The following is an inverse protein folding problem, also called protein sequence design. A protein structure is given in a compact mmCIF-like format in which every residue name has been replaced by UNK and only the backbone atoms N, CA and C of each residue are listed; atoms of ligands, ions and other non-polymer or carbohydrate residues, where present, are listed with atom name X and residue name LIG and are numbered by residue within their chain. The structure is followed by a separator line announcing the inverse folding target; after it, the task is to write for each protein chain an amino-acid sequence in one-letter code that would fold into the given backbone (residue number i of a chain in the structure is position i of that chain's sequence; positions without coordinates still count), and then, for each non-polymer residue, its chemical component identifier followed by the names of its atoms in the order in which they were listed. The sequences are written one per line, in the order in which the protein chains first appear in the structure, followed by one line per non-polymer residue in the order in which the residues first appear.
data_IF_154568147401
#
_entry.id   IF_154568147401
#
_cell.length_a   1.000
_cell.length_b   1.000
_cell.length_c   1.000
_cell.angle_alpha   90.00
_cell.angle_beta   90.00
_cell.angle_gamma   90.00
#
_symmetry.space_group_name_H-M   'P 1'
#
loop_
_entity.id
_entity.type
_entity.pdbx_description
1 polymer ?
#
# COMPACT_ATOMS: atom_id res chain seq x y z
N UNK A 1 -49.95 -55.09 25.49
CA UNK A 1 -48.41 -54.97 25.82
C UNK A 1 -48.26 -53.65 25.12
N UNK A 2 -47.83 -52.50 24.84
CA UNK A 2 -47.41 -51.27 23.77
C UNK A 2 -46.17 -50.98 23.98
N UNK A 3 -45.27 -51.35 22.79
CA UNK A 3 -44.23 -51.25 22.48
C UNK A 3 -44.07 -49.51 22.41
N UNK A 4 -43.18 -48.98 23.34
CA UNK A 4 -42.68 -47.51 23.18
C UNK A 4 -41.67 -47.37 22.26
N UNK A 5 -41.55 -46.93 20.56
CA UNK A 5 -40.47 -46.78 20.40
C UNK A 5 -39.80 -45.11 20.21
N UNK A 6 -38.82 -45.28 21.18
CA UNK A 6 -38.09 -44.10 21.74
C UNK A 6 -37.33 -43.65 20.19
N UNK A 7 -37.46 -42.42 19.47
CA UNK A 7 -36.82 -42.11 18.28
C UNK A 7 -35.75 -41.22 18.86
N UNK A 8 -34.17 -41.15 18.46
CA UNK A 8 -33.04 -40.72 18.99
C UNK A 8 -33.02 -39.73 17.83
N UNK A 9 -32.97 -38.59 18.45
CA UNK A 9 -32.71 -37.85 17.25
C UNK A 9 -31.32 -37.29 17.17
N UNK A 10 -30.53 -37.29 16.58
CA UNK A 10 -29.34 -37.07 16.41
C UNK A 10 -29.18 -35.88 15.98
N UNK A 11 -28.83 -34.88 17.39
CA UNK A 11 -28.44 -33.18 16.35
C UNK A 11 -26.75 -33.44 15.98
N UNK A 12 -26.62 -32.91 14.53
CA UNK A 12 -25.15 -33.24 14.05
C UNK A 12 -24.95 -31.68 13.94
N UNK A 13 -24.04 -31.05 14.78
CA UNK A 13 -23.64 -29.87 14.86
C UNK A 13 -22.53 -30.02 13.76
N UNK A 14 -23.24 -29.17 12.60
CA UNK A 14 -22.17 -28.79 11.84
C UNK A 14 -21.51 -27.43 11.74
N UNK A 15 -20.29 -28.33 12.21
CA UNK A 15 -19.06 -27.22 12.66
C UNK A 15 -18.95 -26.46 11.28
N UNK A 16 -19.37 -25.47 10.83
CA UNK A 16 -18.89 -24.76 9.29
C UNK A 16 -17.08 -24.73 9.55
N UNK A 17 -16.21 -25.39 8.79
CA UNK A 17 -15.31 -25.12 8.90
C UNK A 17 -14.84 -23.92 8.48
N UNK A 18 -13.84 -23.30 9.98
CA UNK A 18 -13.25 -22.08 9.97
C UNK A 18 -12.73 -21.98 8.49
N UNK A 19 -12.84 -21.30 7.52
CA UNK A 19 -12.08 -20.28 6.65
C UNK A 19 -10.78 -20.48 7.47
N UNK A 20 -9.44 -21.29 7.03
CA UNK A 20 -7.93 -21.05 7.64
C UNK A 20 -7.65 -19.96 6.90
N UNK A 21 -8.16 -18.74 7.39
CA UNK A 21 -7.29 -17.32 6.48
C UNK A 21 -5.59 -17.70 6.51
N UNK A 22 -4.62 -17.76 5.69
CA UNK A 22 -3.76 -18.14 5.43
C UNK A 22 -2.86 -17.49 6.33
N UNK A 23 -2.09 -17.88 6.98
CA UNK A 23 -1.06 -17.60 7.97
C UNK A 23 -1.91 -16.49 8.73
N UNK A 24 -2.31 -16.36 9.30
CA UNK A 24 -3.38 -15.25 10.49
C UNK A 24 -1.99 -14.51 11.61
N UNK A 25 -2.24 -13.33 11.69
CA UNK A 25 -1.69 -12.81 12.99
C UNK A 25 -2.57 -13.37 14.20
N UNK A 26 -2.57 -13.52 15.58
CA UNK A 26 -2.83 -14.29 16.45
C UNK A 26 -4.16 -13.12 16.85
N UNK A 27 -5.36 -13.59 17.48
CA UNK A 27 -6.46 -13.28 16.65
C UNK A 27 -7.17 -12.80 18.95
N UNK A 28 -7.98 -11.50 18.68
CA UNK A 28 -8.76 -11.70 20.24
C UNK A 28 -9.62 -11.03 20.34
N UNK A 29 -10.90 -10.92 21.21
CA UNK A 29 -11.76 -10.33 21.15
C UNK A 29 -11.55 -8.71 21.29
N UNK A 30 -12.15 -7.71 20.90
CA UNK A 30 -12.14 -6.11 20.98
C UNK A 30 -11.56 -5.66 21.99
N UNK A 31 -12.27 -6.47 23.42
CA UNK A 31 -12.26 -5.80 24.84
C UNK A 31 -10.88 -6.14 25.42
N UNK A 32 -10.17 -7.29 24.79
CA UNK A 32 -9.03 -7.84 25.49
C UNK A 32 -7.57 -7.21 25.00
N UNK A 33 -7.92 -6.15 24.24
CA UNK A 33 -6.88 -5.02 23.69
C UNK A 33 -7.37 -3.71 23.22
N UNK A 34 -8.16 -3.44 24.48
CA UNK A 34 -8.71 -1.86 24.49
C UNK A 34 -9.91 -1.87 23.54
N UNK A 35 -10.39 -2.09 22.71
CA UNK A 35 -11.08 -1.58 21.73
C UNK A 35 -12.54 -1.98 22.35
N UNK A 36 -13.63 -1.16 21.54
CA UNK A 36 -15.32 -1.60 21.97
C UNK A 36 -15.85 -2.61 20.54
N UNK A 37 -16.52 -3.30 20.88
CA UNK A 37 -16.61 -4.25 19.70
C UNK A 37 -18.18 -3.78 19.43
N UNK A 38 -19.11 -2.79 20.10
CA UNK A 38 -20.26 -2.32 19.32
C UNK A 38 -20.05 -0.96 18.63
N UNK A 39 -18.67 -0.35 19.09
CA UNK A 39 -18.19 0.68 18.52
C UNK A 39 -17.50 0.55 17.14
N UNK A 40 -16.66 -0.30 17.02
CA UNK A 40 -16.28 -1.43 15.72
C UNK A 40 -17.18 -1.88 14.83
N UNK A 41 -18.47 -2.22 15.62
CA UNK A 41 -19.62 -2.29 14.28
C UNK A 41 -20.51 -1.52 13.55
N UNK A 42 -19.68 -0.30 13.89
CA UNK A 42 -20.36 1.05 13.04
C UNK A 42 -19.64 0.70 12.19
N UNK A 43 -18.27 0.67 11.92
CA UNK A 43 -17.45 0.23 10.33
C UNK A 43 -18.34 -0.46 9.77
N UNK A 44 -18.67 -1.96 9.95
CA UNK A 44 -19.61 -2.50 9.09
C UNK A 44 -20.99 -1.90 8.51
N UNK A 45 -21.48 -1.05 9.97
CA UNK A 45 -22.85 -0.51 9.47
C UNK A 45 -22.15 0.72 8.15
N UNK A 46 -21.41 1.77 8.36
CA UNK A 46 -21.34 3.10 7.61
C UNK A 46 -20.94 2.10 6.11
N UNK A 47 -19.84 0.91 6.28
CA UNK A 47 -19.98 0.50 5.02
C UNK A 47 -20.90 -0.65 4.09
N UNK A 48 -21.73 -1.31 4.57
CA UNK A 48 -22.92 -1.92 4.23
C UNK A 48 -23.85 -1.09 3.77
N UNK A 49 -24.29 0.21 4.21
CA UNK A 49 -25.06 1.25 3.70
C UNK A 49 -24.34 2.25 2.60
N UNK A 50 -22.73 2.19 2.74
CA UNK A 50 -22.58 2.74 1.26
C UNK A 50 -22.26 1.78 0.43
N UNK A 51 -22.22 0.03 -0.06
CA UNK A 51 -22.27 -0.80 -0.91
C UNK A 51 -23.94 -0.52 -1.42
N UNK A 52 -25.14 -0.59 -0.11
CA UNK A 52 -26.16 -0.48 -0.65
C UNK A 52 -26.73 0.76 -1.30
N UNK A 53 -25.96 1.57 -1.39
CA UNK A 53 -25.98 3.21 -1.96
C UNK A 53 -25.45 2.81 -3.47
N UNK A 54 -24.49 1.55 -3.18
CA UNK A 54 -23.88 1.90 -4.80
C UNK A 54 -22.61 2.70 -4.80
N UNK A 55 -21.93 3.08 -3.83
CA UNK A 55 -20.88 3.85 -3.69
C UNK A 55 -19.51 3.14 -3.67
N UNK A 56 -19.58 1.94 -3.06
CA UNK A 56 -18.26 0.84 -3.43
C UNK A 56 -18.79 -0.67 -3.75
N UNK A 57 -18.47 -1.54 -4.21
CA UNK A 57 -18.69 -2.67 -4.38
C UNK A 57 -18.60 -3.54 -3.41
N UNK A 58 -17.52 -3.30 -2.72
CA UNK A 58 -17.39 -3.91 -0.76
C UNK A 58 -16.16 -3.40 -0.70
N UNK A 59 -15.58 -4.26 0.52
CA UNK A 59 -14.59 -3.81 1.36
C UNK A 59 -14.25 -5.21 2.02
N UNK A 60 -12.72 -5.37 2.53
CA UNK A 60 -12.26 -5.86 3.58
C UNK A 60 -11.75 -4.99 4.69
N UNK A 61 -11.76 -5.12 6.28
CA UNK A 61 -11.06 -4.22 6.84
C UNK A 61 -10.86 -5.05 8.06
N UNK A 62 -9.28 -4.80 8.21
CA UNK A 62 -8.99 -5.59 9.40
C UNK A 62 -8.01 -4.58 10.54
N UNK A 63 -8.53 -4.79 11.53
CA UNK A 63 -7.93 -4.12 12.84
C UNK A 63 -7.23 -5.08 13.80
N UNK A 64 -6.13 -4.62 13.75
CA UNK A 64 -5.05 -5.68 14.87
C UNK A 64 -4.45 -4.52 15.91
N UNK A 65 -4.68 -4.74 17.43
CA UNK A 65 -3.73 -3.55 18.12
C UNK A 65 -3.31 -4.64 19.09
N UNK A 66 -2.17 -4.32 19.76
CA UNK A 66 -1.01 -5.10 20.87
C UNK A 66 -0.92 -5.80 20.36
N UNK A 67 -0.87 -6.35 18.55
CA UNK A 67 -0.07 -7.93 18.14
C UNK A 67 -1.24 -8.94 18.05
N UNK A 68 -2.32 -8.72 18.18
CA UNK A 68 -3.52 -9.35 18.18
C UNK A 68 -4.94 -8.80 17.11
N UNK A 69 -5.05 -9.32 16.09
CA UNK A 69 -6.62 -9.09 15.57
C UNK A 69 -7.26 -9.17 15.99
N UNK A 70 -8.57 -8.06 16.40
CA UNK A 70 -9.59 -8.00 16.94
C UNK A 70 -10.71 -7.48 16.30
N UNK A 71 -10.39 -7.40 15.12
CA UNK A 71 -11.84 -7.12 13.87
C UNK A 71 -11.13 -7.52 12.99
N UNK A 72 -12.25 -8.35 11.76
CA UNK A 72 -11.73 -8.33 10.44
C UNK A 72 -13.42 -8.29 9.86
N UNK A 73 -13.84 -7.57 8.99
CA UNK A 73 -14.83 -7.60 8.64
C UNK A 73 -14.92 -7.91 6.82
N UNK A 74 -15.36 -8.38 5.96
CA UNK A 74 -15.80 -8.53 4.71
C UNK A 74 -17.36 -8.18 4.38
N UNK A 75 -17.51 -7.07 3.47
CA UNK A 75 -18.71 -6.62 3.82
C UNK A 75 -19.01 -5.95 2.11
N UNK A 76 -20.24 -6.27 1.02
CA UNK A 76 -20.96 -6.28 -0.07
C UNK A 76 -19.91 -7.47 -0.90
N UNK A 77 -19.85 -7.26 -1.97
CA UNK A 77 -19.55 -7.67 -3.36
C UNK A 77 -17.67 -7.91 -3.98
N UNK A 78 -17.27 -9.18 -3.62
CA UNK A 78 -16.44 -8.76 -4.56
C UNK A 78 -15.93 -8.39 -5.91
N UNK A 79 -16.98 -8.90 -6.67
CA UNK A 79 -17.68 -8.59 -7.66
C UNK A 79 -19.19 -8.55 -7.77
N UNK A 80 -19.82 -7.25 -7.78
CA UNK A 80 -21.19 -6.81 -7.91
C UNK A 80 -21.87 -7.29 -8.95
N UNK A 81 -21.10 -6.80 -9.55
CA UNK A 81 -22.16 -6.93 -11.65
C UNK A 81 -21.96 -9.14 -11.58
N UNK A 82 -21.27 -9.91 -10.98
CA UNK A 82 -21.52 -11.52 -11.13
C UNK A 82 -22.10 -11.83 -9.57
N UNK A 83 -22.85 -10.66 -8.88
CA UNK A 83 -23.16 -11.15 -7.76
C UNK A 83 -22.49 -11.92 -6.62
N UNK A 84 -21.00 -11.63 -6.34
CA UNK A 84 -19.83 -12.62 -5.90
C UNK A 84 -19.78 -12.16 -4.50
N UNK A 85 -19.88 -12.01 -3.80
CA UNK A 85 -19.91 -12.20 -2.11
C UNK A 85 -18.48 -11.61 -1.89
N UNK A 86 -18.18 -10.94 -1.07
CA UNK A 86 -16.94 -10.50 -0.63
C UNK A 86 -16.28 -11.43 0.41
N UNK A 87 -15.00 -11.76 0.08
CA UNK A 87 -14.62 -12.44 0.95
C UNK A 87 -13.04 -11.88 1.80
N UNK A 88 -12.84 -12.12 2.95
CA UNK A 88 -11.74 -11.95 3.41
C UNK A 88 -10.16 -12.01 3.07
N UNK A 89 -10.55 -12.91 2.41
CA UNK A 89 -9.20 -13.79 1.20
C UNK A 89 -9.25 -13.05 0.31
N UNK A 90 -10.10 -12.15 -0.40
CA UNK A 90 -10.05 -11.30 -1.91
C UNK A 90 -9.31 -10.79 -1.67
N UNK A 91 -8.54 -10.92 -3.43
CA UNK A 91 -6.69 -10.22 -3.62
C UNK A 91 -7.41 -8.42 -4.68
N UNK A 92 -6.62 -7.66 -3.65
CA UNK A 92 -6.81 -6.27 -4.04
C UNK A 92 -5.67 -5.86 -5.25
N UNK A 93 -5.76 -4.76 -5.88
CA UNK A 93 -4.80 -4.43 -6.70
C UNK A 93 -4.67 -3.05 -5.95
N UNK A 94 -2.92 -3.20 -5.22
CA UNK A 94 -2.72 -2.20 -3.91
C UNK A 94 -1.95 -1.22 -4.65
N UNK A 95 -2.38 -0.06 -5.98
CA UNK A 95 -1.79 0.82 -6.54
C UNK A 95 -0.49 1.21 -5.60
N UNK A 96 -0.39 2.52 -5.11
CA UNK A 96 0.51 3.13 -4.34
C UNK A 96 1.21 2.38 -2.83
N UNK A 97 0.00 1.68 -2.42
CA UNK A 97 0.57 0.97 -1.19
C UNK A 97 2.13 -0.55 -1.75
N UNK A 98 2.00 -0.45 -2.71
CA UNK A 98 3.48 -1.65 -3.22
C UNK A 98 4.48 -0.82 -3.30
N UNK A 99 4.35 1.36 -3.04
CA UNK A 99 5.97 1.92 -2.46
C UNK A 99 6.26 1.23 -1.49
N UNK A 100 5.48 1.20 -0.24
CA UNK A 100 6.42 1.02 0.99
C UNK A 100 7.06 -1.05 0.98
N UNK A 101 6.50 -1.46 0.14
CA UNK A 101 7.12 -2.55 -0.26
C UNK A 101 8.37 -2.83 -0.64
N UNK A 102 8.57 -1.49 -2.02
CA UNK A 102 9.74 -1.51 -2.71
C UNK A 102 10.78 -0.83 -1.73
N UNK A 103 10.63 0.01 -0.85
CA UNK A 103 10.82 0.86 0.34
C UNK A 103 11.69 -0.25 1.49
N UNK A 104 11.14 -1.29 2.01
CA UNK A 104 11.60 -1.98 2.15
C UNK A 104 12.53 -2.66 1.87
N UNK A 105 12.29 -3.21 0.91
CA UNK A 105 13.72 -4.21 0.05
C UNK A 105 14.68 -3.49 -0.31
N UNK A 106 14.58 -2.03 -0.65
CA UNK A 106 15.45 -1.29 -1.11
C UNK A 106 16.61 -1.08 0.29
N UNK A 107 15.89 -0.62 1.69
CA UNK A 107 16.05 -0.44 3.39
C UNK A 107 17.26 -2.09 3.48
N UNK A 108 16.50 -3.52 2.96
CA UNK A 108 17.47 -4.71 2.86
C UNK A 108 18.94 -4.83 2.93
N UNK A 109 18.87 -4.05 1.16
CA UNK A 109 19.88 -3.69 0.63
C UNK A 109 20.91 -2.72 1.51
N UNK A 110 20.32 -1.74 2.25
CA UNK A 110 21.06 -0.72 2.81
C UNK A 110 21.75 -1.13 4.03
N UNK A 111 20.97 -1.99 4.70
CA UNK A 111 21.93 -2.89 5.77
C UNK A 111 22.70 -3.82 5.25
N UNK A 112 22.66 -4.38 4.46
CA UNK A 112 23.64 -5.15 3.68
C UNK A 112 24.88 -4.45 3.30
N UNK A 113 24.77 -3.09 3.63
CA UNK A 113 25.70 -2.08 2.73
C UNK A 113 26.21 -2.30 0.97
N UNK A 114 25.07 -3.11 0.47
CA UNK A 114 25.18 -3.02 -0.93
C UNK A 114 24.33 -1.65 -1.49
N UNK A 115 23.89 -0.54 -0.86
CA UNK A 115 23.86 0.23 -1.65
C UNK A 115 23.50 1.27 0.10
N UNK A 116 23.95 2.82 -0.21
CA UNK A 116 23.91 3.71 0.64
C UNK A 116 22.61 5.01 0.17
N UNK A 117 22.08 5.49 0.72
CA UNK A 117 21.08 6.32 0.91
C UNK A 117 21.69 7.87 0.33
N UNK A 118 22.91 8.13 0.17
CA UNK A 118 23.23 8.52 -0.46
C UNK A 118 24.16 8.58 -1.65
N UNK A 119 23.99 7.56 -1.95
CA UNK A 119 24.91 6.90 -3.35
C UNK A 119 23.65 7.62 -4.54
N UNK A 120 24.39 8.43 -5.16
CA UNK A 120 23.68 8.96 -6.86
C UNK A 120 22.93 7.60 -7.38
N UNK A 121 21.45 8.04 -7.82
CA UNK A 121 21.06 6.79 -8.49
C UNK A 121 21.97 6.37 -9.92
N UNK A 122 22.73 7.35 -10.76
CA UNK A 122 23.46 6.79 -11.85
C UNK A 122 24.35 6.26 -11.57
N UNK A 123 24.71 5.75 -10.33
CA UNK A 123 25.62 4.74 -9.94
C UNK A 123 25.26 3.44 -10.08
N UNK A 124 24.29 3.54 -10.08
CA UNK A 124 23.22 1.79 -10.90
C UNK A 124 22.33 2.12 -12.51
N UNK A 125 21.88 3.17 -12.68
CA UNK A 125 21.64 3.36 -13.37
C UNK A 125 22.11 4.46 -14.63
N UNK A 126 23.28 4.18 -15.34
CA UNK A 126 24.28 5.27 -15.61
C UNK A 126 23.36 6.48 -16.75
N UNK A 127 22.22 5.97 -17.52
CA UNK A 127 21.67 6.81 -18.30
C UNK A 127 20.80 7.99 -17.07
N UNK A 128 20.86 7.65 -16.27
CA UNK A 128 20.25 9.27 -15.61
C UNK A 128 21.17 9.82 -15.14
N UNK A 129 22.35 9.97 -15.15
CA UNK A 129 23.80 10.68 -14.98
C UNK A 129 23.36 12.51 -15.50
N UNK A 130 22.95 12.42 -16.84
CA UNK A 130 22.87 13.99 -17.61
C UNK A 130 22.00 14.43 -17.70
N UNK A 131 20.91 14.05 -16.56
CA UNK A 131 19.53 15.28 -16.14
C UNK A 131 19.38 16.27 -16.42
N UNK A 132 18.57 16.88 -16.52
CA UNK A 132 18.14 18.46 -16.93
C UNK A 132 17.29 19.12 -16.02
N UNK A 133 16.70 20.44 -15.82
CA UNK A 133 15.92 21.10 -15.01
C UNK A 133 15.10 21.98 -15.56
N UNK A 134 13.84 22.10 -15.59
CA UNK A 134 13.04 22.85 -16.37
C UNK A 134 12.90 22.04 -17.82
N UNK A 135 12.50 23.39 -18.02
CA UNK A 135 11.86 24.05 -19.65
C UNK A 135 12.86 24.30 -20.42
N UNK A 136 13.87 24.97 -19.49
CA UNK A 136 15.25 25.77 -20.22
C UNK A 136 16.05 24.52 -20.33
N UNK A 137 16.24 23.69 -19.21
CA UNK A 137 17.22 22.58 -19.47
C UNK A 137 18.42 22.97 -18.90
N UNK A 138 17.82 23.53 -18.16
CA UNK A 138 19.18 23.89 -16.60
C UNK A 138 20.03 22.33 -16.60
N UNK A 139 21.05 22.84 -16.03
CA UNK A 139 22.15 21.86 -15.35
C UNK A 139 21.47 21.53 -14.53
N UNK A 140 21.47 20.26 -13.59
CA UNK A 140 21.29 20.10 -12.32
C UNK A 140 22.64 19.89 -11.23
N UNK A 141 21.88 20.79 -10.22
CA UNK A 141 22.99 21.05 -9.19
C UNK A 141 23.26 20.10 -8.52
N UNK A 142 23.24 18.99 -8.33
CA UNK A 142 23.35 17.30 -7.65
C UNK A 142 22.70 16.60 -8.99
N UNK A 143 23.24 15.31 -8.57
CA UNK A 143 22.47 14.34 -9.04
C UNK A 143 21.47 13.78 -8.19
N UNK A 144 20.22 13.38 -8.35
CA UNK A 144 19.11 12.61 -7.66
C UNK A 144 19.91 11.16 -6.80
N UNK A 145 19.71 11.31 -5.57
CA UNK A 145 20.08 10.25 -4.74
C UNK A 145 19.29 8.97 -4.18
N UNK A 146 19.41 7.86 -3.99
CA UNK A 146 18.68 6.69 -3.39
C UNK A 146 17.34 7.32 -2.50
N UNK A 147 17.93 8.19 -1.65
CA UNK A 147 17.28 9.00 -0.68
C UNK A 147 16.40 9.60 -1.38
N UNK A 148 16.22 10.53 -2.31
CA UNK A 148 15.55 11.39 -3.59
C UNK A 148 14.42 10.86 -3.73
N UNK A 149 14.69 9.01 -4.03
CA UNK A 149 13.83 8.42 -5.16
C UNK A 149 12.64 7.94 -3.64
N UNK A 150 13.70 7.92 -2.21
CA UNK A 150 12.24 7.20 -1.48
C UNK A 150 11.49 8.09 -1.03
N UNK A 151 11.97 9.46 -0.70
CA UNK A 151 11.21 10.87 0.07
C UNK A 151 10.76 11.41 -1.18
N UNK A 152 10.98 10.99 -2.78
CA UNK A 152 9.71 11.82 -3.38
C UNK A 152 10.61 13.41 -3.56
N UNK A 153 11.74 13.53 -3.65
CA UNK A 153 12.38 14.77 -4.00
C UNK A 153 13.77 14.47 -4.86
N UNK A 154 13.51 13.37 -5.93
CA UNK A 154 14.36 13.15 -6.87
C UNK A 154 14.12 14.34 -8.47
N UNK A 155 12.90 15.22 -8.04
CA UNK A 155 12.83 15.80 -9.56
C UNK A 155 11.93 15.02 -10.43
N UNK A 156 11.99 13.65 -10.18
CA UNK A 156 10.61 13.39 -11.15
C UNK A 156 9.42 13.47 -10.67
N UNK A 157 8.74 13.08 -11.98
CA UNK A 157 7.20 13.71 -11.68
C UNK A 157 6.17 12.35 -12.12
N UNK A 158 4.91 12.04 -12.29
CA UNK A 158 4.08 11.56 -13.59
C UNK A 158 3.65 12.41 -14.15
N UNK A 159 3.30 11.50 -15.85
CA UNK A 159 2.78 12.44 -16.76
C UNK A 159 1.27 13.13 -17.14
N UNK A 160 1.06 12.29 -15.86
CA UNK A 160 -1.03 12.83 -15.56
C UNK A 160 -1.09 13.48 -14.15
N UNK A 161 0.41 14.18 -13.93
CA UNK A 161 -0.15 15.25 -12.44
C UNK A 161 -0.04 16.81 -12.92
N UNK A 162 0.10 17.23 -14.68
CA UNK A 162 0.27 18.08 -14.76
C UNK A 162 -0.34 18.37 -16.44
N UNK A 163 -0.28 19.16 -17.27
CA UNK A 163 -0.63 20.06 -18.55
C UNK A 163 0.44 20.21 -19.05
N UNK A 164 1.80 20.88 -18.48
CA UNK A 164 2.74 21.63 -19.28
C UNK A 164 3.63 20.29 -20.00
N UNK A 165 4.39 20.85 -21.01
CA UNK A 165 5.15 20.11 -21.54
C UNK A 165 6.09 18.62 -21.39
N UNK A 166 6.61 19.19 -20.02
CA UNK A 166 7.44 18.68 -19.28
C UNK A 166 6.62 17.58 -18.71
N UNK A 167 5.63 17.68 -18.26
CA UNK A 167 4.61 16.33 -17.94
C UNK A 167 4.15 15.01 -18.92
N UNK A 168 4.44 15.76 -20.27
CA UNK A 168 3.82 15.08 -21.41
C UNK A 168 5.06 14.13 -22.13
N UNK A 169 6.18 14.55 -21.72
CA UNK A 169 7.40 13.72 -21.74
C UNK A 169 7.52 12.98 -21.00
N UNK A 170 7.16 12.59 -19.62
CA UNK A 170 6.73 12.01 -18.84
C UNK A 170 5.82 10.66 -19.13
N UNK A 171 6.03 9.00 -18.70
CA UNK A 171 5.39 8.27 -18.85
C UNK A 171 4.09 8.83 -17.99
N UNK A 172 2.93 8.24 -17.86
CA UNK A 172 1.50 8.18 -17.53
C UNK A 172 1.32 8.28 -16.16
N UNK A 173 1.59 6.84 -15.85
CA UNK A 173 1.75 6.19 -13.99
C UNK A 173 2.65 5.19 -14.35
N UNK A 174 2.55 4.53 -13.37
CA UNK A 174 3.54 3.41 -13.08
C UNK A 174 2.57 1.67 -13.93
N UNK A 175 1.38 1.81 -13.41
CA UNK A 175 0.25 1.18 -13.85
C UNK A 175 0.06 0.84 -15.61
N UNK A 176 0.27 1.86 -16.00
CA UNK A 176 -0.05 2.10 -17.94
C UNK A 176 1.27 1.84 -17.91
N UNK A 177 2.36 2.64 -17.78
CA UNK A 177 3.93 2.12 -17.93
C UNK A 177 4.14 0.89 -18.16
N UNK A 178 3.72 0.17 -17.31
CA UNK A 178 4.60 -1.51 -17.22
C UNK A 178 3.46 -2.69 -17.67
N UNK A 179 2.42 -2.03 -18.51
CA UNK A 179 1.93 -2.52 -19.66
C UNK A 179 2.70 -1.98 -21.38
N UNK A 180 2.59 -1.27 -21.17
CA UNK A 180 3.20 -0.25 -22.53
C UNK A 180 4.60 -0.31 -22.96
N UNK A 181 5.52 -0.29 -21.88
CA UNK A 181 7.06 -0.34 -21.99
C UNK A 181 7.80 -1.26 -21.19
N UNK A 182 8.90 -1.65 -21.82
CA UNK A 182 10.07 -2.46 -21.07
C UNK A 182 10.49 -1.31 -20.00
N UNK A 183 11.49 -2.21 -18.79
CA UNK A 183 12.30 -1.21 -18.06
C UNK A 183 13.27 -0.34 -18.88
N UNK A 184 13.63 -0.98 -19.91
CA UNK A 184 14.97 -0.15 -20.34
C UNK A 184 14.33 0.90 -21.00
N UNK A 185 13.43 0.86 -21.81
CA UNK A 185 11.94 1.25 -22.27
C UNK A 185 11.93 2.74 -22.00
N UNK A 186 11.43 2.28 -20.48
CA UNK A 186 10.94 3.23 -19.64
C UNK A 186 12.06 4.09 -18.78
N UNK A 187 13.07 3.40 -18.58
CA UNK A 187 14.58 4.42 -18.29
C UNK A 187 14.90 5.33 -19.23
N UNK A 188 15.05 4.71 -20.39
CA UNK A 188 15.53 5.84 -21.89
C UNK A 188 14.29 6.92 -21.61
N UNK A 189 12.83 6.64 -21.81
CA UNK A 189 11.96 8.16 -21.58
C UNK A 189 12.58 8.60 -20.82
N UNK A 190 12.54 8.02 -19.02
CA UNK A 190 12.96 9.07 -17.88
C UNK A 190 14.19 9.94 -18.45
N UNK A 191 15.51 9.23 -18.91
CA UNK A 191 16.59 9.59 -19.18
C UNK A 191 16.37 10.87 -20.33
N UNK A 192 15.79 11.08 -21.33
CA UNK A 192 15.55 12.17 -22.06
C UNK A 192 14.63 13.26 -21.46
N UNK A 193 13.50 12.94 -20.27
CA UNK A 193 12.56 13.64 -19.75
C UNK A 193 13.61 14.79 -18.76
N UNK A 194 13.09 16.25 -18.49
CA UNK A 194 13.91 17.04 -17.77
C UNK A 194 12.89 17.16 -16.15
N UNK A 195 13.64 16.64 -15.34
CA UNK A 195 13.32 17.01 -13.96
C UNK A 195 12.23 18.36 -13.80
N UNK A 196 11.14 18.22 -12.79
CA UNK A 196 10.35 19.60 -12.78
C UNK A 196 11.12 19.89 -12.24
N UNK A 197 12.17 19.74 -10.59
CA UNK A 197 12.73 20.90 -9.75
C UNK A 197 14.21 19.97 -9.37
N UNK A 198 15.09 20.91 -9.30
CA UNK A 198 16.55 20.21 -8.78
C UNK A 198 16.51 19.74 -7.84
N UNK A 199 17.22 18.15 -7.55
CA UNK A 199 16.73 17.18 -6.95
C UNK A 199 17.03 17.54 -5.28
N UNK A 200 16.49 17.33 -3.91
CA UNK A 200 16.44 17.64 -2.61
C UNK A 200 15.73 18.89 -2.92
N UNK A 201 15.31 19.29 -3.44
CA UNK A 201 14.30 20.96 -3.12
C UNK A 201 13.20 20.83 -2.89
N UNK A 202 12.17 19.92 -3.60
CA UNK A 202 11.04 19.99 -3.57
C UNK A 202 10.38 18.43 -3.52
N UNK A 203 9.61 18.45 -2.36
CA UNK A 203 8.47 16.94 -2.80
C UNK A 203 7.61 17.21 -3.63
N UNK A 204 7.68 16.10 -4.96
CA UNK A 204 7.19 16.04 -6.01
C UNK A 204 6.61 14.21 -6.19
N UNK A 205 5.52 13.89 -6.09
CA UNK A 205 4.99 12.01 -6.19
C UNK A 205 5.11 11.92 -7.44
N UNK A 206 6.03 10.86 -7.52
CA UNK A 206 6.44 10.84 -9.28
C UNK A 206 7.06 9.20 -9.13
N UNK A 207 7.35 9.12 -10.39
CA UNK A 207 7.51 7.43 -10.84
C UNK A 207 9.30 6.96 -9.41
N UNK A 208 9.85 7.78 -9.16
CA UNK A 208 10.39 7.66 -8.19
C UNK A 208 10.72 5.98 -7.59
N UNK A 209 9.83 5.59 -7.20
CA UNK A 209 9.46 4.27 -6.69
C UNK A 209 9.93 3.08 -7.56
N UNK A 210 9.38 3.50 -8.78
CA UNK A 210 9.73 2.45 -10.38
C UNK A 210 10.96 2.24 -10.30
N UNK A 211 12.09 3.57 -10.34
CA UNK A 211 13.42 3.54 -10.51
C UNK A 211 14.21 2.99 -9.24
N UNK A 212 13.67 3.11 -7.93
CA UNK A 212 13.79 2.45 -6.92
C UNK A 212 13.99 1.07 -7.12
N UNK A 213 12.59 0.32 -7.73
CA UNK A 213 12.16 -1.14 -8.05
C UNK A 213 13.92 -1.48 -9.24
N UNK A 214 14.19 -0.45 -10.09
CA UNK A 214 14.90 -1.10 -10.92
C UNK A 214 16.52 -0.70 -10.38
N UNK A 215 16.80 0.05 -9.21
CA UNK A 215 17.62 -0.26 -8.41
C UNK A 215 17.88 -1.33 -7.44
N UNK A 216 16.35 -1.31 -7.44
CA UNK A 216 16.33 -2.96 -6.42
C UNK A 216 17.23 -4.31 -7.50
N UNK A 217 16.61 -4.63 -8.54
CA UNK A 217 16.65 -5.58 -9.24
C UNK A 217 18.11 -4.99 -9.91
N UNK A 218 18.52 -4.39 -9.74
CA UNK A 218 20.37 -4.05 -10.35
C UNK A 218 21.21 -4.40 -9.48
N UNK A 219 21.19 -4.05 -8.08
CA UNK A 219 21.81 -4.30 -6.60
C UNK A 219 21.61 -6.05 -6.21
N UNK A 220 20.18 -6.06 -6.91
CA UNK A 220 20.17 -7.72 -6.04
C UNK A 220 20.54 -8.90 -6.91
N UNK A 221 20.71 -8.44 -8.58
CA UNK A 221 21.07 -9.48 -9.54
C UNK A 221 19.55 -10.24 -9.75
N UNK A 222 18.58 -9.62 -9.40
CA UNK A 222 17.16 -10.51 -9.90
C UNK A 222 15.96 -9.36 -10.02
N UNK A 223 14.66 -10.39 -10.50
CA UNK A 223 13.97 -9.60 -10.79
C UNK A 223 13.18 -9.11 -9.30
N UNK A 224 12.09 -7.49 -9.59
CA UNK A 224 12.02 -7.37 -8.38
C UNK A 224 10.68 -8.07 -7.50
N UNK A 225 10.08 -8.35 -8.19
CA UNK A 225 9.29 -9.03 -7.96
C UNK A 225 9.70 -11.06 -6.84
N UNK A 226 10.64 -11.29 -7.52
CA UNK A 226 11.26 -12.75 -7.04
C UNK A 226 12.10 -12.05 -5.73
N UNK A 227 12.98 -10.54 -5.44
CA UNK A 227 13.53 -10.25 -4.64
C UNK A 227 12.50 -10.11 -3.65
N UNK A 228 11.72 -9.56 -3.49
CA UNK A 228 10.35 -8.68 -3.07
C UNK A 228 9.58 -10.10 -2.09
N UNK A 229 9.70 -11.61 -3.09
CA UNK A 229 9.03 -12.45 -2.68
C UNK A 229 10.35 -13.39 -1.55
N UNK A 230 11.25 -13.44 -2.00
CA UNK A 230 11.99 -13.87 -1.11
C UNK A 230 12.66 -13.07 0.60
N UNK A 231 12.23 -11.86 0.29
CA UNK A 231 12.89 -10.66 1.61
C UNK A 231 12.22 -10.76 2.03
N UNK A 232 10.40 -10.65 1.86
CA UNK A 232 9.40 -10.19 2.51
C UNK A 232 7.90 -10.67 2.72
N UNK A 233 8.03 -11.21 1.44
CA UNK A 233 6.83 -11.70 1.19
C UNK A 233 6.68 -13.34 1.95
N UNK A 234 7.80 -13.94 2.03
CA UNK A 234 7.88 -15.28 2.17
C UNK A 234 8.06 -15.29 3.99
N UNK A 235 9.11 -14.78 4.26
CA UNK A 235 9.11 -14.38 5.95
C UNK A 235 8.58 -13.91 6.41
N UNK A 236 7.47 -13.29 5.71
CA UNK A 236 6.14 -13.02 6.33
C UNK A 236 5.08 -13.51 6.14
N UNK A 237 5.08 -15.15 5.57
CA UNK A 237 4.16 -15.68 5.20
C UNK A 237 2.62 -14.69 4.54
N UNK A 238 3.27 -14.01 3.74
CA UNK A 238 2.33 -13.35 2.49
C UNK A 238 1.98 -14.12 1.32
N UNK A 239 1.27 -14.84 1.53
CA UNK A 239 1.12 -15.87 0.48
C UNK A 239 0.21 -15.56 -0.77
N UNK A 240 -0.27 -14.87 -0.87
CA UNK A 240 -0.89 -13.88 -1.91
C UNK A 240 -0.32 -12.19 -2.34
N UNK A 241 0.24 -11.92 -1.88
CA UNK A 241 1.24 -10.62 -2.49
C UNK A 241 1.93 -11.15 -3.43
N UNK A 242 2.21 -10.69 -4.59
CA UNK A 242 2.51 -10.90 -5.81
C UNK A 242 2.36 -9.54 -7.07
N UNK A 243 3.26 -9.27 -7.68
CA UNK A 243 2.69 -8.22 -8.93
C UNK A 243 1.75 -9.32 -10.14
N UNK A 244 1.64 -10.69 -10.42
CA UNK A 244 0.99 -10.94 -11.15
C UNK A 244 -0.30 -12.05 -10.63
N UNK A 245 -1.07 -12.47 -10.50
CA UNK A 245 -2.50 -13.08 -10.02
C UNK A 245 -2.04 -14.53 -10.37
N UNK A 246 -1.72 -16.08 -9.87
CA UNK A 246 -1.66 -17.09 -10.57
C UNK A 246 -2.85 -17.49 -10.53
N UNK A 247 -3.41 -18.51 -11.90
CA UNK A 247 -4.74 -18.67 -12.41
C UNK A 247 -5.50 -18.86 -11.54
N UNK A 248 -5.17 -19.92 -10.57
CA UNK A 248 -5.84 -20.73 -9.53
C UNK A 248 -6.44 -19.68 -8.33
N UNK A 249 -5.92 -18.69 -8.47
CA UNK A 249 -6.09 -17.39 -7.91
C UNK A 249 -7.01 -15.88 -8.16
N UNK A 250 -7.09 -16.38 -9.61
CA UNK A 250 -7.82 -15.74 -10.57
C UNK A 250 -9.55 -15.41 -9.97
N UNK A 251 -9.99 -16.27 -9.43
CA UNK A 251 -11.23 -16.32 -8.99
C UNK A 251 -11.63 -15.73 -7.85
N UNK A 252 -10.58 -14.77 -6.82
CA UNK A 252 -10.26 -13.84 -5.22
C UNK A 252 -10.14 -12.78 -5.99
N UNK A 253 -9.61 -11.98 -7.27
CA UNK A 253 -9.49 -10.46 -7.62
C UNK A 253 -10.72 -9.89 -7.23
N UNK A 254 -10.84 -8.46 -6.52
CA UNK A 254 -11.65 -8.36 -6.43
C UNK A 254 -11.91 -6.98 -7.61
N UNK A 255 -12.95 -6.79 -7.75
CA UNK A 255 -13.41 -5.98 -9.15
C UNK A 255 -13.82 -4.57 -8.70
N UNK A 256 -14.02 -3.65 -9.41
CA UNK A 256 -14.41 -2.46 -9.03
C UNK A 256 -16.20 -2.41 -9.27
N UNK A 257 -16.63 -1.17 -9.28
CA UNK A 257 -18.09 -0.68 -9.97
C UNK A 257 -17.88 -0.48 -11.61
N UNK A 258 -18.48 -0.59 -12.25
CA UNK A 258 -18.09 -0.54 -13.95
C UNK A 258 -18.16 1.38 -14.42
N UNK A 259 -19.03 1.72 -13.30
CA UNK A 259 -18.85 3.25 -13.49
C UNK A 259 -18.51 4.09 -11.76
N UNK A 260 -18.07 4.95 -12.06
CA UNK A 260 -18.06 5.78 -11.10
C UNK A 260 -18.89 6.48 -10.20
N UNK A 261 -19.04 6.22 -9.31
CA UNK A 261 -20.23 6.70 -7.72
C UNK A 261 -20.52 7.72 -8.66
N UNK A 262 -20.15 8.70 -8.43
CA UNK A 262 -20.05 10.37 -8.54
C UNK A 262 -20.05 11.31 -10.09
N UNK A 263 -19.81 10.78 -11.03
CA UNK A 263 -19.66 11.09 -12.22
C UNK A 263 -20.25 10.36 -13.25
N UNK A 264 -20.74 8.80 -12.76
CA UNK A 264 -21.27 8.11 -13.99
C UNK A 264 -20.32 7.73 -14.72
N UNK A 265 -18.99 7.93 -15.32
CA UNK A 265 -18.27 7.68 -16.19
C UNK A 265 -17.55 6.46 -16.20
N UNK A 266 -16.97 5.47 -17.34
CA UNK A 266 -16.62 4.30 -16.78
C UNK A 266 -15.48 3.85 -16.23
N UNK A 267 -14.91 3.27 -15.36
CA UNK A 267 -14.38 2.90 -14.57
C UNK A 267 -13.76 1.43 -14.53
N UNK A 268 -12.79 1.29 -14.57
CA UNK A 268 -12.00 0.12 -15.08
C UNK A 268 -10.52 0.15 -14.36
N UNK A 269 -10.29 -0.97 -13.76
CA UNK A 269 -8.80 -1.54 -13.74
C UNK A 269 -8.16 -2.25 -14.45
N UNK A 270 -7.00 -2.87 -14.69
CA UNK A 270 -6.43 -3.38 -14.92
C UNK A 270 -6.45 -5.16 -14.94
N UNK A 271 -6.25 -5.72 -15.39
CA UNK A 271 -6.23 -7.71 -15.03
C UNK A 271 -4.76 -7.61 -14.58
N UNK A 272 -5.00 -8.39 -13.18
CA UNK A 272 -3.39 -7.91 -12.27
C UNK A 272 -3.03 -9.58 -13.07
N UNK A 273 -4.24 -10.73 -13.58
CA UNK A 273 -3.69 -12.13 -14.05
C UNK A 273 -2.74 -11.95 -15.33
N UNK A 274 -2.98 -10.27 -15.94
CA UNK A 274 -2.22 -10.53 -17.43
C UNK A 274 -0.86 -10.36 -16.97
N UNK A 275 0.22 -10.74 -17.57
CA UNK A 275 1.47 -10.28 -17.23
C UNK A 275 1.85 -8.58 -17.88
N UNK A 276 2.59 -8.06 -16.88
CA UNK A 276 3.55 -7.09 -17.53
C UNK A 276 4.98 -6.80 -18.14
N UNK A 277 5.39 -5.87 -19.12
CA UNK A 277 6.59 -5.91 -19.42
C UNK A 277 7.75 -5.88 -18.14
N UNK A 278 7.01 -4.81 -16.96
CA UNK A 278 8.20 -5.19 -15.68
C UNK A 278 7.35 -5.06 -14.50
N UNK A 279 8.12 -5.24 -13.39
CA UNK A 279 7.17 -5.02 -12.07
C UNK A 279 7.47 -3.64 -11.69
N UNK A 280 6.43 -3.14 -11.62
CA UNK A 280 6.24 -1.40 -11.26
C UNK A 280 6.17 -1.06 -9.54
N UNK A 281 7.95 -0.83 -9.29
CA UNK A 281 7.47 -1.26 -7.94
C UNK A 281 6.78 0.30 -7.15
N UNK A 282 6.27 1.69 -8.23
CA UNK A 282 5.21 2.69 -7.79
C UNK A 282 3.71 1.98 -8.05
N UNK A 283 3.31 0.76 -8.12
CA UNK A 283 2.58 0.54 -7.66
C UNK A 283 1.29 -0.71 -8.70
N UNK A 284 2.19 -1.95 -8.77
CA UNK A 284 1.15 -2.65 -9.55
C UNK A 284 1.23 -4.10 -8.77
N UNK A 285 1.61 -4.21 -7.35
CA UNK A 285 2.07 -5.25 -6.59
C UNK A 285 -0.14 -5.74 -6.33
N UNK A 286 0.01 -6.62 -5.91
CA UNK A 286 -1.60 -7.25 -5.12
C UNK A 286 -1.39 -7.84 -4.16
N UNK A 287 -2.33 -7.67 -3.17
CA UNK A 287 -2.59 -8.33 -1.70
C UNK A 287 -3.67 -8.10 -0.92
N UNK A 288 -3.63 -9.05 -0.17
CA UNK A 288 -5.07 -9.49 0.22
C UNK A 288 -4.84 -8.12 1.70
N UNK A 289 -5.86 -7.99 2.25
CA UNK A 289 -6.06 -7.43 3.30
C UNK A 289 -5.11 -8.00 5.00
N UNK A 290 -5.01 -9.49 5.28
CA UNK A 290 -4.48 -10.28 5.95
C UNK A 290 -2.76 -9.97 5.86
N UNK A 291 -2.66 -10.05 4.16
CA UNK A 291 -0.96 -10.42 3.72
C UNK A 291 -0.54 -8.76 4.41
N UNK A 292 -1.34 -8.22 4.08
CA UNK A 292 -1.14 -6.38 4.06
C UNK A 292 -0.79 -5.83 5.60
N UNK A 293 -2.10 -6.91 6.60
CA UNK A 293 -1.71 -6.61 7.69
C UNK A 293 -0.38 -7.24 8.52
N UNK A 294 -0.13 -8.44 8.28
CA UNK A 294 1.43 -8.95 8.44
C UNK A 294 2.61 -8.01 7.91
N UNK A 295 2.78 -7.12 6.62
CA UNK A 295 3.76 -6.30 6.73
C UNK A 295 4.01 -5.32 7.64
N UNK A 296 2.59 -4.75 7.82
CA UNK A 296 2.18 -3.33 8.52
C UNK A 296 2.74 -3.68 10.23
N UNK A 297 2.49 -4.89 10.35
CA UNK A 297 2.45 -5.22 11.85
C UNK A 297 4.14 -5.83 12.38
N UNK A 298 4.97 -6.01 11.09
CA UNK A 298 6.32 -6.22 10.84
C UNK A 298 7.21 -4.99 10.92
N UNK A 299 6.05 -4.06 10.73
CA UNK A 299 6.89 -2.41 10.80
C UNK A 299 7.22 -1.95 12.08
N UNK A 300 5.65 -2.37 12.23
CA UNK A 300 4.89 -1.59 13.99
C UNK A 300 6.05 -2.76 14.95
N UNK A 301 5.99 -3.70 14.71
CA UNK A 301 7.23 -4.57 15.37
C UNK A 301 8.76 -4.38 15.18
N UNK A 302 8.86 -3.44 14.90
CA UNK A 302 10.57 -2.66 14.86
C UNK A 302 11.59 -3.51 13.68
N UNK A 303 10.57 -4.42 12.43
CA UNK A 303 11.29 -4.79 11.72
C UNK A 303 10.98 -6.30 11.71
N UNK A 304 10.01 -6.86 12.53
CA UNK A 304 9.86 -8.35 13.00
C UNK A 304 8.76 -9.04 13.18
N UNK A 305 8.59 -10.05 13.04
CA UNK A 305 7.67 -11.03 12.90
C UNK A 305 7.64 -12.22 13.30
N UNK A 306 6.84 -12.98 13.97
CA UNK A 306 7.07 -14.33 14.20
C UNK A 306 7.94 -15.09 14.10
N UNK A 307 9.58 -14.08 14.37
CA UNK A 307 10.84 -14.87 15.11
C UNK A 307 11.50 -14.76 13.56
N UNK A 308 10.95 -13.93 12.02
CA UNK A 308 11.35 -13.60 11.01
C UNK A 308 12.30 -12.11 11.20
N UNK A 309 12.99 -11.27 10.51
CA UNK A 309 13.40 -10.16 10.84
C UNK A 309 13.27 -9.86 9.53
N UNK A 310 13.22 -8.64 9.14
CA UNK A 310 12.92 -8.34 7.37
C UNK A 310 14.21 -6.98 7.48
N UNK A 311 13.61 -6.20 8.56
CA UNK A 311 14.56 -5.15 8.61
C UNK A 311 15.51 -5.09 10.79
N UNK A 312 15.91 -4.05 10.54
CA UNK A 312 16.87 -3.77 12.00
C UNK A 312 15.98 -2.98 12.45
N UNK A 313 16.01 -2.45 13.73
CA UNK A 313 15.25 -1.68 14.35
C UNK A 313 15.13 -0.31 14.27
N UNK A 314 16.95 0.24 14.17
CA UNK A 314 17.30 1.61 13.37
C UNK A 314 16.90 2.07 12.33
N UNK A 315 16.47 0.91 11.20
CA UNK A 315 15.92 1.22 9.94
C UNK A 315 15.02 1.51 10.04
N UNK A 316 14.15 0.73 10.75
CA UNK A 316 12.76 1.15 11.02
C UNK A 316 12.23 2.53 11.32
N UNK A 317 13.21 2.69 12.47
CA UNK A 317 13.30 4.34 13.23
C UNK A 317 13.43 5.35 12.13
N UNK A 318 14.61 5.04 11.46
CA UNK A 318 15.06 5.80 10.05
C UNK A 318 13.77 5.64 9.05
N UNK A 319 13.04 4.52 8.48
CA UNK A 319 12.22 4.64 7.37
C UNK A 319 10.95 5.79 7.68
N UNK A 320 10.64 5.65 9.24
CA UNK A 320 9.70 6.71 9.64
C UNK A 320 9.86 7.46 10.50
N UNK A 321 11.19 7.89 10.28
CA UNK A 321 11.80 10.16 10.49
C UNK A 321 10.83 10.64 9.42
N UNK A 322 11.88 11.83 10.04
CA UNK A 322 10.89 13.11 9.15
C UNK A 322 12.09 13.15 8.06
N UNK A 323 12.26 12.96 6.80
CA UNK A 323 13.31 13.53 5.69
C UNK A 323 12.70 14.32 4.75
N UNK A 324 11.83 15.32 5.00
CA UNK A 324 11.65 16.63 4.39
C UNK A 324 12.16 17.67 5.35
N UNK A 325 11.97 17.63 6.51
CA UNK A 325 12.68 18.85 7.31
C UNK A 325 12.32 20.34 6.75
N UNK A 326 13.21 21.57 6.20
CA UNK A 326 13.28 22.04 5.41
C UNK A 326 12.91 22.10 4.28
N UNK A 327 12.83 21.04 3.44
CA UNK A 327 12.40 20.85 1.84
C UNK A 327 11.27 20.99 1.48
N UNK A 328 10.37 22.25 0.96
CA UNK A 328 9.33 21.87 0.22
C UNK A 328 8.73 21.54 0.20
N UNK A 329 7.32 21.37 0.39
CA UNK A 329 6.18 20.32 0.73
C UNK A 329 5.43 20.61 -1.52
N UNK A 330 5.50 21.51 -1.54
CA UNK A 330 4.97 22.06 -2.85
C UNK A 330 3.25 22.46 -2.75
N UNK A 331 2.69 22.52 -4.02
CA UNK A 331 1.13 23.10 -3.60
C UNK A 331 0.38 21.88 -3.70
N UNK A 332 0.57 20.79 -4.20
CA UNK A 332 0.26 18.84 -4.42
C UNK A 332 0.80 18.16 -3.48
N UNK A 333 1.04 18.48 -1.99
CA UNK A 333 1.24 17.27 -1.35
C UNK A 333 0.55 16.90 -0.71
N UNK A 334 0.42 15.16 -0.93
CA UNK A 334 -0.79 14.39 -0.61
C UNK A 334 -0.76 14.25 0.47
N UNK A 335 0.19 14.07 1.21
CA UNK A 335 -0.22 13.18 2.54
C UNK A 335 -0.63 14.41 3.44
N UNK A 336 -0.77 16.03 2.77
CA UNK A 336 -1.88 17.14 3.60
C UNK A 336 -0.99 17.50 4.72
N UNK A 337 -1.80 18.77 5.66
CA UNK A 337 -1.06 19.51 6.67
C UNK A 337 -1.22 18.30 7.81
N UNK A 338 -0.13 18.70 8.74
CA UNK A 338 0.60 17.82 10.06
C UNK A 338 1.12 16.66 9.76
N UNK A 339 1.43 15.84 8.39
CA UNK A 339 1.84 15.06 8.05
C UNK A 339 3.86 15.42 7.47
N UNK A 340 4.87 14.88 7.52
CA UNK A 340 5.82 14.93 7.32
C UNK A 340 6.05 13.21 6.25
N UNK A 341 7.10 13.39 5.30
CA UNK A 341 7.79 12.14 4.37
C UNK A 341 9.03 11.65 4.93
N UNK A 342 8.14 10.24 5.50
CA UNK A 342 9.59 9.40 5.95
C UNK A 342 10.14 8.70 4.36
N UNK A 343 10.74 7.72 4.65
CA UNK A 343 11.42 6.38 2.93
C UNK A 343 10.37 6.09 2.91
N UNK A 344 9.14 6.38 1.98
CA UNK A 344 8.07 5.42 1.30
C UNK A 344 6.85 5.51 1.85
N UNK A 345 6.87 6.23 3.05
CA UNK A 345 5.73 6.72 4.00
C UNK A 345 5.19 8.23 4.62
N UNK A 346 4.29 8.20 4.37
CA UNK A 346 3.65 9.48 5.56
C UNK A 346 3.75 9.44 6.73
N UNK A 347 4.60 10.42 7.56
CA UNK A 347 4.63 10.13 9.02
C UNK A 347 3.55 11.35 10.33
N UNK A 348 2.55 11.26 10.58
CA UNK A 348 2.17 12.04 11.14
C UNK A 348 3.36 13.44 12.27
N UNK A 349 3.80 14.59 12.41
CA UNK A 349 4.12 15.09 13.24
C UNK A 349 3.65 15.77 13.94
N UNK A 350 2.26 16.08 14.09
CA UNK A 350 1.65 16.46 15.71
C UNK A 350 0.23 16.47 15.82
N UNK A 351 -0.07 15.98 16.38
CA UNK A 351 -1.99 16.15 17.34
C UNK A 351 -2.32 17.44 16.43
N UNK A 352 -3.70 17.46 15.95
CA UNK A 352 -4.49 18.19 15.78
C UNK A 352 -4.19 19.03 14.49
N UNK A 353 -3.04 19.07 14.03
CA UNK A 353 -2.53 20.01 12.46
C UNK A 353 -3.29 19.14 11.81
N UNK A 354 -3.42 17.44 11.05
CA UNK A 354 -4.43 16.68 10.03
C UNK A 354 -5.85 17.02 10.54
N UNK A 355 -6.44 17.56 9.37
CA UNK A 355 -8.23 17.29 9.76
C UNK A 355 -8.96 16.10 9.71
N UNK A 356 -8.32 15.49 10.50
CA UNK A 356 -8.52 13.60 10.93
C UNK A 356 -7.69 13.15 12.13
N UNK A 357 -8.86 12.00 12.51
CA UNK A 357 -8.08 11.61 14.20
C UNK A 357 -6.66 10.92 14.21
N UNK A 358 -5.78 10.53 14.66
CA UNK A 358 -4.61 9.94 14.54
C UNK A 358 -3.87 10.49 15.95
N UNK A 359 -2.19 10.01 15.57
CA UNK A 359 -1.48 9.84 16.97
C UNK A 359 -0.19 10.76 16.20
N UNK A 360 0.99 11.59 16.58
CA UNK A 360 1.74 11.73 16.23
C UNK A 360 2.98 10.77 16.48
N UNK A 361 3.64 10.38 14.97
CA UNK A 361 4.58 9.24 14.65
C UNK A 361 3.58 8.45 14.22
N UNK A 362 2.34 8.14 13.96
CA UNK A 362 1.95 7.39 12.83
C UNK A 362 2.27 7.43 11.90
N UNK A 363 2.26 6.32 10.83
CA UNK A 363 2.83 6.39 9.54
C UNK A 363 1.78 5.41 8.79
N UNK A 364 1.95 6.09 7.45
CA UNK A 364 0.87 5.04 6.33
C UNK A 364 1.02 5.86 5.06
N UNK A 365 0.51 4.55 3.93
CA UNK A 365 0.16 5.26 2.47
C UNK A 365 -0.87 5.03 1.66
N UNK A 366 -1.69 4.94 1.35
CA UNK A 366 -2.92 4.51 0.22
C UNK A 366 -2.32 4.05 -1.10
N UNK A 367 -3.53 3.85 -1.01
CA UNK A 367 -3.60 3.74 -3.08
C UNK A 367 -4.82 4.14 -3.55
N UNK A 368 -4.31 4.40 -5.17
CA UNK A 368 -5.24 4.91 -5.81
C UNK A 368 -6.75 4.17 -6.02
N UNK A 369 -6.91 3.01 -6.03
CA UNK A 369 -8.06 2.44 -6.05
C UNK A 369 -9.00 2.15 -4.34
N UNK A 370 -8.57 3.16 -3.51
CA UNK A 370 -9.11 2.81 -1.94
C UNK A 370 -8.80 1.82 -1.58
N UNK A 371 -7.45 1.12 -1.56
CA UNK A 371 -6.91 0.40 -0.82
C UNK A 371 -6.25 1.64 0.44
N UNK A 372 -5.83 1.20 1.54
CA UNK A 372 -5.65 1.98 2.69
C UNK A 372 -4.67 1.07 4.06
N UNK A 373 -4.03 1.48 4.47
CA UNK A 373 -3.30 0.86 5.66
C UNK A 373 -3.14 2.24 7.00
N UNK A 374 -2.23 2.08 8.00
CA UNK A 374 -1.76 2.93 8.85
C UNK A 374 -1.36 1.76 9.67
N UNK A 375 0.10 1.99 10.50
CA UNK A 375 0.35 1.69 11.81
C UNK A 375 0.26 2.76 12.87
N UNK A 376 0.36 2.80 14.01
CA UNK A 376 0.04 3.85 15.38
C UNK A 376 1.13 3.06 16.39
N UNK A 377 1.99 3.35 16.26
CA UNK A 377 3.49 2.95 17.60
C UNK A 377 2.67 3.36 19.12
N UNK A 378 1.98 4.17 19.38
CA UNK A 378 1.98 4.88 20.47
C UNK A 378 0.32 4.21 21.20
N UNK A 379 -0.24 3.48 20.17
CA UNK A 379 -1.57 2.71 20.23
C UNK A 379 -1.67 1.53 20.02
N UNK A 380 -0.23 0.94 19.41
CA UNK A 380 0.08 -0.29 19.29
C UNK A 380 -1.01 -0.97 17.84
N UNK A 381 -1.36 -0.02 16.97
CA UNK A 381 -2.39 -0.59 16.37
C UNK A 381 -1.90 -0.65 14.71
N UNK A 382 -2.45 -1.57 13.69
CA UNK A 382 -2.58 -1.65 12.92
C UNK A 382 -3.49 -1.91 12.12
N UNK A 383 -3.83 -0.94 11.08
CA UNK A 383 -5.70 -1.02 10.14
C UNK A 383 -5.22 -1.30 8.81
N UNK A 384 -5.66 -1.90 8.51
CA UNK A 384 -5.35 -2.61 6.78
C UNK A 384 -7.26 -2.17 6.44
N UNK A 385 -7.63 -1.91 4.87
CA UNK A 385 -8.67 -1.48 4.37
C UNK A 385 -8.68 -1.62 3.09
N UNK A 386 -9.10 -2.95 2.26
CA UNK A 386 -9.12 -3.43 0.96
C UNK A 386 -10.13 -2.67 0.16
N UNK A 387 -10.60 -1.87 -0.82
CA UNK A 387 -11.83 -1.75 -1.66
C UNK A 387 -10.75 -1.64 -3.02
N UNK A 388 -12.15 -1.66 -4.21
CA UNK A 388 -11.47 -1.02 -5.22
C UNK A 388 -12.22 -0.01 -5.77
N UNK A 389 -12.11 1.31 -5.70
CA UNK A 389 -13.13 2.16 -5.55
C UNK A 389 -12.23 3.71 -6.06
N UNK A 390 -12.43 4.33 -6.92
CA UNK A 390 -12.70 5.84 -7.18
C UNK A 390 -12.57 6.60 -6.22
N UNK A 391 -13.29 6.27 -4.51
CA UNK A 391 -13.80 7.09 -3.67
C UNK A 391 -12.75 7.17 -2.28
N UNK A 392 -11.23 6.69 -2.82
CA UNK A 392 -10.37 6.40 -1.34
C UNK A 392 -9.86 7.50 -0.48
N UNK A 393 -9.98 9.01 -1.04
CA UNK A 393 -9.86 10.08 -0.85
C UNK A 393 -10.93 10.19 0.44
N UNK A 394 -12.15 9.74 0.34
CA UNK A 394 -13.61 9.93 1.17
C UNK A 394 -13.37 8.83 2.60
N UNK A 395 -12.87 8.08 2.33
CA UNK A 395 -12.56 6.32 3.16
C UNK A 395 -11.68 6.69 4.22
N UNK A 396 -10.16 7.55 3.63
CA UNK A 396 -9.08 7.29 4.44
C UNK A 396 -9.60 8.62 5.90
N UNK A 397 -10.02 9.56 6.01
CA UNK A 397 -10.44 10.00 7.27
C UNK A 397 -11.77 9.28 7.81
N UNK A 398 -12.46 8.54 7.21
CA UNK A 398 -13.90 8.08 7.45
C UNK A 398 -13.59 7.15 8.78
N UNK A 399 -12.52 6.35 7.59
CA UNK A 399 -12.03 5.03 8.50
C UNK A 399 -11.11 5.27 10.19
N UNK A 400 -10.23 6.46 10.07
CA UNK A 400 -9.80 6.46 11.05
C UNK A 400 -11.07 7.10 12.00
N UNK A 401 -11.80 7.72 11.77
CA UNK A 401 -12.95 8.40 12.83
C UNK A 401 -13.48 6.96 13.53
N UNK A 402 -13.28 5.96 12.34
CA UNK A 402 -14.50 4.97 12.95
C UNK A 402 -13.87 3.78 13.36
N UNK A 403 -12.37 3.92 13.53
CA UNK A 403 -11.54 3.09 14.26
C UNK A 403 -11.10 3.35 15.35
N UNK A 404 -10.49 4.52 15.22
CA UNK A 404 -10.13 5.29 16.29
C UNK A 404 -10.62 6.45 17.73
N UNK A 405 -12.14 6.07 17.42
CA UNK A 405 -13.51 6.01 18.15
C UNK A 405 -13.78 4.89 18.89
N UNK A 406 -13.58 3.28 18.70
CA UNK A 406 -13.21 2.32 19.30
C UNK A 406 -12.31 1.98 20.67
N UNK A 407 -11.29 2.64 20.15
CA UNK A 407 -10.57 2.46 21.55
C UNK A 407 -10.95 3.21 23.05
N UNK A 408 -11.16 2.68 23.52
CA UNK A 408 -11.83 2.67 25.01
C UNK A 408 -10.28 2.52 26.24
N UNK A 409 -9.16 1.86 26.08
CA UNK A 409 -8.13 1.75 26.82
C UNK A 409 -6.43 1.65 26.72
#
# INVERSE_FOLDING_TARGET
MKRRSIVLALILALLAPGLALAADLPTAKPEQVGLSSERLARITQVLRADVERGRIPGAVVVVARKGRVAYVQAVGFRDKTAGTPMTPDAIFRLASMTKPLVTVAALSLYEEGRLLLADPVSKYIPALKTQTVGVERAPVEREMTIQDLMRHTSGLTYGNRGTTEIYKMYPESSNVSSLTLTMDEFIERLSKAPLLYQPGTRWEYSLSTDVLGRVVEIVSGKPLGEFLAERIYRPLKMTDTTFLVPADKRARVAQPLPTHPDTGAEYKLHDPTVPRKFDCGGGCAVSTAGDYARFAQMLLNRGRLEGARVLGTKTVELMTSDHLGQISRGTNYFAGPGYTWGLGVSVREANGLAPMAGTAGDYFWPGAFATYWWADPKEEMVVVSMMQSPLGRHYIPLLRALVLQAIVE
#
